data_IF_882322394812
#
_entry.id   IF_882322394812
#
_cell.length_a   1.000
_cell.length_b   1.000
_cell.length_c   1.000
_cell.angle_alpha   90.00
_cell.angle_beta   90.00
_cell.angle_gamma   90.00
#
_symmetry.space_group_name_H-M   'P 1'
#
loop_
_entity.id
_entity.type
_entity.pdbx_description
1 polymer ?
#
# COMPACT_ATOMS: atom_id res chain seq x y z
N UNK A 1 -23.14 7.20 7.80
CA UNK A 1 -22.44 6.39 8.92
C UNK A 1 -20.92 6.82 9.09
N UNK A 2 -20.49 7.06 10.33
CA UNK A 2 -19.13 7.37 10.72
C UNK A 2 -18.57 5.77 10.32
N UNK A 3 -17.71 5.84 9.78
CA UNK A 3 -16.49 4.32 9.32
C UNK A 3 -15.57 4.33 10.72
N UNK A 4 -15.72 3.23 11.57
CA UNK A 4 -14.43 2.66 12.40
C UNK A 4 -12.90 3.39 12.38
N UNK A 5 -13.34 4.46 12.73
CA UNK A 5 -11.36 5.02 12.21
C UNK A 5 -10.80 4.66 13.59
N UNK A 6 -10.72 3.76 14.31
CA UNK A 6 -9.76 3.30 15.46
C UNK A 6 -10.10 1.86 15.82
N UNK A 7 -9.06 0.89 15.08
CA UNK A 7 -8.97 -0.06 15.82
C UNK A 7 -7.30 -0.75 16.39
N UNK A 8 -7.23 -0.57 17.49
CA UNK A 8 -6.06 -0.98 18.26
C UNK A 8 -6.62 -2.94 18.38
N UNK A 9 -5.64 -3.04 17.62
CA UNK A 9 -5.19 -4.77 17.17
C UNK A 9 -3.82 -5.47 18.66
N UNK A 10 -4.19 -5.68 19.39
CA UNK A 10 -2.53 -6.34 20.29
C UNK A 10 -3.26 -8.14 20.25
N UNK A 11 -1.81 -8.59 19.63
CA UNK A 11 -1.91 -10.13 19.40
C UNK A 11 -1.25 -10.93 19.88
N UNK A 12 -1.10 -11.22 21.25
CA UNK A 12 -0.53 -12.33 22.22
C UNK A 12 -0.01 -13.55 22.03
N UNK A 13 1.30 -13.88 21.94
CA UNK A 13 1.71 -15.17 21.43
C UNK A 13 2.01 -16.23 22.23
N UNK A 14 1.58 -16.95 22.93
CA UNK A 14 1.75 -18.11 24.28
C UNK A 14 3.27 -18.74 23.85
N UNK A 15 3.23 -19.51 24.93
CA UNK A 15 4.55 -20.08 24.67
C UNK A 15 4.98 -21.23 23.92
N UNK A 16 3.48 -21.97 23.05
CA UNK A 16 3.93 -22.97 22.36
C UNK A 16 3.54 -22.94 20.68
N UNK A 17 3.24 -21.48 20.53
CA UNK A 17 2.78 -20.76 19.15
C UNK A 17 3.82 -19.93 18.43
N UNK A 18 4.32 -21.03 17.39
CA UNK A 18 5.17 -20.42 16.19
C UNK A 18 3.91 -19.17 16.09
N UNK A 19 4.58 -17.81 15.44
CA UNK A 19 3.85 -16.67 14.84
C UNK A 19 2.76 -17.59 13.43
N UNK A 20 1.88 -17.36 13.54
CA UNK A 20 0.90 -17.83 12.25
C UNK A 20 1.03 -16.88 11.39
N UNK A 21 0.75 -17.68 10.18
CA UNK A 21 0.89 -16.76 8.54
C UNK A 21 -0.02 -15.82 8.77
N UNK A 22 -0.17 -14.92 9.64
CA UNK A 22 -1.47 -13.68 9.46
C UNK A 22 -1.47 -12.83 8.40
N UNK A 23 -2.39 -12.31 7.86
CA UNK A 23 -2.76 -11.51 6.99
C UNK A 23 -3.87 -10.48 7.27
N UNK A 24 -3.33 -9.20 7.37
CA UNK A 24 -3.80 -8.23 7.89
C UNK A 24 -4.87 -7.58 6.60
N UNK A 25 -6.36 -7.12 6.46
CA UNK A 25 -7.26 -6.70 5.01
C UNK A 25 -7.27 -5.43 5.42
N UNK A 26 -8.14 -4.75 4.71
CA UNK A 26 -8.56 -2.98 5.14
C UNK A 26 -9.14 -2.83 3.73
N UNK A 27 -10.62 -2.39 4.24
CA UNK A 27 -11.27 -1.59 2.97
C UNK A 27 -10.79 -0.68 2.58
N UNK A 28 -10.76 -0.25 1.02
CA UNK A 28 -10.22 0.79 0.21
C UNK A 28 -10.73 1.91 1.33
N UNK A 29 -11.69 2.34 2.00
CA UNK A 29 -12.28 3.27 2.32
C UNK A 29 -11.74 3.62 4.14
N UNK A 30 -11.12 2.74 4.45
CA UNK A 30 -10.37 2.71 5.81
C UNK A 30 -8.84 2.89 5.46
N UNK A 31 -8.12 2.20 4.34
CA UNK A 31 -7.18 2.98 4.22
C UNK A 31 -6.83 4.30 3.64
N UNK A 32 -8.36 4.91 3.25
CA UNK A 32 -7.88 6.17 2.80
C UNK A 32 -8.77 7.39 3.84
N UNK A 33 -8.81 6.79 4.67
CA UNK A 33 -9.42 7.18 6.18
C UNK A 33 -8.57 8.24 6.64
N UNK A 34 -7.03 8.72 6.54
CA UNK A 34 -6.26 9.60 7.51
C UNK A 34 -5.76 10.23 6.21
N UNK A 35 -5.94 10.24 5.12
CA UNK A 35 -5.79 11.50 3.97
C UNK A 35 -6.37 12.68 3.47
N UNK A 36 -5.90 13.82 3.56
CA UNK A 36 -5.93 14.85 3.85
C UNK A 36 -7.02 15.15 2.38
N UNK A 37 -8.05 14.31 1.96
CA UNK A 37 -9.18 14.54 0.67
C UNK A 37 -9.91 15.79 0.42
N UNK A 38 -9.35 16.76 -0.40
CA UNK A 38 -10.01 17.76 -0.44
C UNK A 38 -11.28 17.88 -1.93
N UNK A 39 -12.41 17.57 -1.52
CA UNK A 39 -12.97 17.46 -2.97
C UNK A 39 -13.59 18.47 -3.91
N UNK A 40 -12.88 19.68 -3.01
CA UNK A 40 -12.99 21.08 -3.81
C UNK A 40 -11.67 21.32 -5.10
N UNK A 41 -10.64 20.47 -4.80
CA UNK A 41 -9.78 20.66 -5.54
C UNK A 41 -9.56 20.52 -7.31
N UNK A 42 -9.40 21.67 -8.09
CA UNK A 42 -10.03 20.96 -9.31
C UNK A 42 -8.85 20.33 -10.33
N UNK A 43 -9.93 18.56 -11.13
CA UNK A 43 -9.10 17.90 -11.65
C UNK A 43 -7.60 18.18 -12.73
N UNK A 44 -8.10 19.22 -13.11
CA UNK A 44 -6.68 19.66 -14.01
C UNK A 44 -5.26 20.25 -13.05
N UNK A 45 -5.76 21.02 -12.21
CA UNK A 45 -4.28 21.29 -10.79
C UNK A 45 -3.86 20.35 -10.33
N UNK A 46 -4.77 18.99 -9.73
CA UNK A 46 -4.56 18.09 -9.24
C UNK A 46 -3.32 17.09 -10.09
N UNK A 47 -4.07 17.11 -11.36
CA UNK A 47 -2.93 15.98 -12.16
C UNK A 47 -1.90 17.32 -12.56
N UNK A 48 -1.59 18.32 -12.69
CA UNK A 48 -0.17 19.31 -12.90
C UNK A 48 0.53 18.75 -11.52
N UNK A 49 -0.27 19.02 -10.39
CA UNK A 49 0.74 18.47 -9.21
C UNK A 49 1.54 17.64 -9.28
N UNK A 50 0.58 16.52 -9.53
CA UNK A 50 1.00 15.40 -9.53
C UNK A 50 2.35 14.95 -10.55
N UNK A 51 2.31 15.28 -12.00
CA UNK A 51 2.74 15.15 -13.46
C UNK A 51 4.48 15.75 -12.89
N UNK A 52 4.22 17.57 -12.86
CA UNK A 52 5.23 18.32 -12.66
C UNK A 52 5.57 18.47 -11.33
N UNK A 53 5.10 18.41 -10.66
CA UNK A 53 5.62 18.70 -8.89
C UNK A 53 6.03 16.96 -8.31
N UNK A 54 5.54 16.55 -8.21
CA UNK A 54 5.65 15.45 -7.43
C UNK A 54 6.46 14.20 -7.92
N UNK A 55 6.08 13.45 -9.35
CA UNK A 55 6.65 12.65 -9.71
C UNK A 55 8.10 13.08 -10.32
N UNK A 56 8.36 14.67 -10.45
CA UNK A 56 9.11 15.09 -11.02
C UNK A 56 10.53 15.41 -9.97
N UNK A 57 9.86 15.40 -8.89
CA UNK A 57 11.25 15.32 -7.46
C UNK A 57 11.71 13.94 -7.97
N UNK A 58 10.54 13.05 -8.22
CA UNK A 58 11.31 11.68 -7.56
C UNK A 58 12.22 11.17 -9.10
N UNK A 59 13.06 11.58 -9.04
CA UNK A 59 13.45 11.20 -10.33
C UNK A 59 14.71 10.46 -10.83
N UNK A 60 15.03 9.52 -9.32
CA UNK A 60 15.81 8.11 -9.29
C UNK A 60 15.00 7.25 -8.92
N UNK A 61 15.61 5.98 -9.30
CA UNK A 61 15.06 4.76 -8.42
C UNK A 61 15.07 4.96 -7.02
N UNK A 62 16.37 5.21 -6.14
CA UNK A 62 16.36 5.65 -5.27
C UNK A 62 15.59 6.77 -4.29
N UNK A 63 14.94 7.78 -5.32
CA UNK A 63 13.91 8.84 -4.32
C UNK A 63 12.75 7.78 -4.95
N UNK A 64 12.54 7.61 -5.99
CA UNK A 64 11.13 6.74 -6.12
C UNK A 64 10.74 6.05 -4.87
N UNK A 65 11.64 4.83 -4.84
CA UNK A 65 11.77 3.89 -3.88
C UNK A 65 11.97 4.44 -2.37
N UNK A 66 12.85 5.00 -1.62
CA UNK A 66 12.88 5.44 -0.65
C UNK A 66 12.53 6.87 -0.07
N UNK A 67 12.32 7.64 -0.65
CA UNK A 67 11.71 9.03 -0.13
C UNK A 67 10.05 8.96 0.12
N UNK A 68 9.56 9.62 0.83
CA UNK A 68 8.15 9.65 1.46
C UNK A 68 7.18 10.10 0.34
N UNK A 69 5.89 9.87 -0.01
CA UNK A 69 5.32 10.16 -1.49
C UNK A 69 4.26 11.23 -0.37
N UNK A 70 4.07 12.32 -1.59
CA UNK A 70 3.21 12.93 -1.13
C UNK A 70 1.25 12.14 -1.38
N UNK A 71 0.29 12.64 -0.61
CA UNK A 71 -0.73 11.47 -0.35
C UNK A 71 -1.16 11.83 -1.58
N UNK A 72 -1.42 12.67 -2.49
CA UNK A 72 -2.50 13.01 -4.09
C UNK A 72 -1.65 11.91 -4.76
N UNK A 73 -0.30 11.50 -4.42
CA UNK A 73 0.76 10.35 -5.35
C UNK A 73 0.19 8.87 -5.08
N UNK A 74 0.19 8.84 -3.55
CA UNK A 74 -0.39 7.72 -3.12
C UNK A 74 -1.43 6.92 -3.83
N UNK A 75 -2.79 8.24 -3.47
CA UNK A 75 -4.44 7.65 -4.01
C UNK A 75 -4.09 7.38 -5.42
N UNK A 76 -3.61 8.21 -6.64
CA UNK A 76 -3.60 8.01 -7.55
C UNK A 76 -2.93 6.39 -7.94
N UNK A 77 -1.85 6.20 -7.25
CA UNK A 77 -1.59 4.98 -7.54
C UNK A 77 -1.67 3.46 -6.78
N UNK A 78 -2.45 3.70 -5.71
CA UNK A 78 -3.29 3.19 -4.98
C UNK A 78 -4.28 2.94 -5.97
N UNK A 79 -5.02 3.61 -6.50
CA UNK A 79 -6.04 3.20 -8.16
C UNK A 79 -5.91 2.30 -8.55
N UNK A 80 -4.68 2.78 -9.29
CA UNK A 80 -3.84 2.06 -10.32
C UNK A 80 -3.39 0.40 -10.50
N UNK A 81 -2.98 0.22 -9.09
CA UNK A 81 -2.17 -0.96 -8.73
C UNK A 81 -3.80 -1.52 -7.86
N UNK A 82 -4.91 -1.56 -7.35
CA UNK A 82 -5.95 -2.12 -6.74
C UNK A 82 -6.65 -2.59 -8.26
N UNK A 83 -6.79 -1.64 -9.25
CA UNK A 83 -7.56 -1.94 -10.95
C UNK A 83 -6.68 -2.89 -11.71
N UNK A 84 -5.19 -3.07 -11.57
CA UNK A 84 -4.16 -4.04 -12.62
C UNK A 84 -4.46 -5.15 -11.39
N UNK A 85 -4.10 -5.40 -10.43
CA UNK A 85 -3.97 -6.70 -9.61
C UNK A 85 -5.41 -7.15 -9.74
N UNK A 86 -6.66 -6.07 -9.62
CA UNK A 86 -7.77 -6.84 -9.54
C UNK A 86 -8.33 -7.32 -11.64
N UNK A 87 -7.85 -7.08 -12.14
CA UNK A 87 -7.84 -7.35 -13.85
C UNK A 87 -7.09 -8.28 -13.60
N UNK A 88 -5.46 -8.75 -12.77
CA UNK A 88 -5.32 -10.09 -13.30
C UNK A 88 -5.23 -11.02 -12.94
N UNK A 89 -6.48 -11.35 -11.71
CA UNK A 89 -6.86 -12.16 -10.88
C UNK A 89 -8.18 -12.34 -11.13
N UNK A 90 -9.38 -11.35 -12.08
CA UNK A 90 -10.08 -11.58 -12.63
C UNK A 90 -10.30 -11.87 -14.22
N UNK A 91 -9.39 -11.31 -14.72
CA UNK A 91 -9.00 -12.13 -16.29
C UNK A 91 -8.21 -13.29 -16.43
N UNK A 92 -9.10 -13.93 -17.28
CA UNK A 92 -8.67 -15.59 -17.81
C UNK A 92 -7.65 -15.18 -19.27
N UNK A 93 -6.92 -15.98 -19.85
CA UNK A 93 -5.66 -15.49 -20.49
C UNK A 93 -6.59 -15.56 -22.25
N UNK A 94 -7.78 -15.76 -22.10
CA UNK A 94 -8.81 -15.62 -23.39
C UNK A 94 -9.96 -14.20 -23.14
N UNK A 95 -9.87 -14.00 -21.94
CA UNK A 95 -10.28 -12.59 -21.36
C UNK A 95 -9.34 -10.98 -21.50
N UNK A 96 -8.06 -11.81 -21.30
CA UNK A 96 -6.94 -10.52 -21.17
C UNK A 96 -7.32 -9.19 -22.43
N UNK A 97 -7.02 -10.23 -23.66
CA UNK A 97 -7.08 -9.05 -24.86
C UNK A 97 -8.46 -8.14 -25.17
N UNK A 98 -9.20 -8.59 -24.81
CA UNK A 98 -10.86 -8.13 -24.44
C UNK A 98 -11.07 -6.92 -23.61
N UNK A 99 -10.25 -7.29 -22.40
CA UNK A 99 -10.25 -6.53 -21.29
C UNK A 99 -9.04 -5.38 -22.18
N UNK A 100 -8.27 -5.40 -22.34
CA UNK A 100 -7.25 -4.56 -22.55
C UNK A 100 -7.90 -3.53 -24.06
N UNK A 101 -8.49 -4.24 -24.45
CA UNK A 101 -8.82 -3.33 -25.61
C UNK A 101 -10.28 -2.55 -24.86
N UNK A 102 -11.43 -3.18 -24.38
CA UNK A 102 -11.93 -2.47 -23.39
C UNK A 102 -11.78 -1.31 -22.58
N UNK A 103 -10.41 -1.26 -22.10
CA UNK A 103 -9.53 -0.57 -21.16
C UNK A 103 -9.10 1.13 -22.09
N UNK A 104 -8.43 0.33 -23.43
CA UNK A 104 -8.09 1.40 -24.31
C UNK A 104 -9.18 2.17 -24.89
N UNK A 105 -9.75 2.12 -25.46
CA UNK A 105 -10.85 2.36 -25.93
C UNK A 105 -12.57 3.21 -25.18
N UNK A 106 -12.55 2.61 -24.02
CA UNK A 106 -13.86 3.00 -23.15
C UNK A 106 -13.57 4.47 -22.57
N UNK A 107 -14.73 5.38 -22.73
CA UNK A 107 -14.89 6.98 -22.15
C UNK A 107 -14.63 6.55 -20.75
N UNK A 108 -15.50 5.76 -20.54
CA UNK A 108 -15.42 5.65 -18.37
C UNK A 108 -14.26 5.68 -18.13
N UNK A 109 -13.33 4.96 -18.61
CA UNK A 109 -12.25 4.21 -18.81
C UNK A 109 -10.71 5.25 -19.36
N UNK A 110 -11.04 6.22 -19.20
CA UNK A 110 -10.02 7.62 -19.60
C UNK A 110 -8.83 7.82 -18.26
N UNK A 111 -9.74 7.53 -17.03
CA UNK A 111 -9.18 7.84 -15.85
C UNK A 111 -7.95 6.43 -15.76
N UNK A 112 -8.16 5.57 -16.78
CA UNK A 112 -7.39 4.34 -16.44
C UNK A 112 -6.31 4.59 -17.67
N UNK A 113 -6.25 5.78 -18.48
CA UNK A 113 -5.14 5.86 -18.99
C UNK A 113 -3.96 6.28 -18.41
N UNK A 114 -4.18 7.13 -17.31
CA UNK A 114 -3.05 7.20 -15.96
C UNK A 114 -2.15 5.85 -15.58
N UNK A 115 -3.06 4.51 -15.98
CA UNK A 115 -1.94 3.53 -15.72
C UNK A 115 -1.24 3.14 -16.53
N UNK A 116 -1.35 3.88 -17.75
CA UNK A 116 0.01 3.93 -18.90
C UNK A 116 0.73 5.09 -18.60
N UNK A 117 0.79 5.71 -17.74
CA UNK A 117 1.61 6.93 -17.53
C UNK A 117 2.18 6.35 -16.60
N UNK A 118 1.85 5.79 -15.37
CA UNK A 118 2.42 5.15 -14.30
C UNK A 118 3.36 3.50 -14.61
N UNK A 119 2.80 2.87 -15.96
CA UNK A 119 4.00 1.91 -16.78
C UNK A 119 5.30 2.75 -17.15
N UNK A 120 4.69 3.72 -17.66
CA UNK A 120 5.68 4.55 -18.27
C UNK A 120 7.13 5.48 -17.29
N UNK A 121 6.38 5.80 -15.86
CA UNK A 121 7.12 6.26 -14.84
C UNK A 121 7.98 4.98 -14.44
N UNK A 122 7.79 3.88 -13.73
CA UNK A 122 8.62 2.74 -13.19
C UNK A 122 9.42 2.30 -14.39
N UNK A 123 8.66 2.55 -15.59
CA UNK A 123 10.03 1.88 -17.05
C UNK A 123 11.43 2.94 -16.99
N UNK A 124 10.81 4.30 -16.88
CA UNK A 124 12.61 5.35 -16.83
C UNK A 124 12.86 5.25 -15.41
N UNK A 125 12.32 4.79 -14.80
CA UNK A 125 13.55 5.00 -13.48
C UNK A 125 13.72 3.22 -13.19
N UNK A 126 13.52 2.28 -14.34
CA UNK A 126 13.57 0.95 -13.67
C UNK A 126 12.95 0.51 -13.03
N UNK A 127 12.26 0.34 -12.05
CA UNK A 127 11.39 0.12 -11.00
C UNK A 127 10.67 -1.05 -11.62
N UNK A 128 10.18 -2.16 -11.10
CA UNK A 128 9.41 -3.27 -11.45
C UNK A 128 8.09 -3.14 -10.91
N UNK A 129 7.54 -3.83 -11.50
CA UNK A 129 6.08 -3.84 -11.25
C UNK A 129 5.93 -4.09 -9.61
N UNK A 130 6.58 -5.40 -9.04
CA UNK A 130 6.44 -5.50 -7.94
C UNK A 130 6.97 -4.60 -6.93
N UNK A 131 8.14 -3.86 -7.16
CA UNK A 131 8.99 -3.02 -5.78
C UNK A 131 7.49 -2.05 -6.07
N UNK A 132 7.08 -1.41 -7.08
CA UNK A 132 5.81 -0.31 -7.03
C UNK A 132 4.48 -0.42 -6.25
N UNK A 133 4.64 -1.71 -6.56
CA UNK A 133 3.35 -2.64 -5.42
C UNK A 133 3.51 -2.56 -4.03
N UNK A 134 4.62 -3.18 -3.76
CA UNK A 134 4.86 -3.00 -2.32
C UNK A 134 5.08 -1.28 -1.72
N UNK A 135 5.78 -0.07 -2.73
CA UNK A 135 6.18 0.94 -2.41
C UNK A 135 4.72 1.46 -1.73
N UNK A 136 3.64 1.33 -2.77
CA UNK A 136 2.20 2.07 -2.90
C UNK A 136 1.73 1.37 -1.31
N UNK A 137 1.88 0.31 -1.28
CA UNK A 137 1.06 -0.14 0.09
C UNK A 137 2.15 0.17 1.28
N UNK A 138 3.37 0.35 1.27
CA UNK A 138 4.08 0.84 2.46
C UNK A 138 3.90 2.19 2.72
N UNK A 139 3.59 3.22 1.74
CA UNK A 139 3.45 4.37 1.83
C UNK A 139 1.84 4.68 2.30
N UNK A 140 0.43 3.81 1.84
CA UNK A 140 -0.64 3.70 1.86
C UNK A 140 -0.83 3.51 3.75
N UNK A 141 -0.31 1.69 4.23
CA UNK A 141 0.17 1.79 5.77
C UNK A 141 0.52 2.91 6.33
N UNK A 142 1.60 3.49 5.91
CA UNK A 142 2.62 4.82 6.47
C UNK A 142 1.13 6.12 6.82
N UNK A 143 0.29 6.26 6.26
CA UNK A 143 -0.84 6.84 6.44
C UNK A 143 -1.86 6.65 7.22
N UNK A 144 -2.22 5.32 7.20
CA UNK A 144 -3.03 4.59 7.89
C UNK A 144 -2.59 4.20 9.38
N UNK A 145 -1.70 3.71 9.43
CA UNK A 145 -0.82 3.44 10.75
C UNK A 145 -0.18 3.98 11.94
N UNK A 146 -0.63 4.46 12.61
CA UNK A 146 0.34 5.02 13.78
C UNK A 146 1.59 4.62 14.37
N UNK A 147 1.38 2.98 14.78
CA UNK A 147 2.10 2.19 14.87
C UNK A 147 1.67 0.58 14.77
N UNK A 148 3.01 0.32 14.29
CA UNK A 148 2.62 -1.27 14.03
C UNK A 148 3.95 -2.10 14.49
N UNK A 149 4.26 -2.78 16.00
CA UNK A 149 5.31 -2.85 16.28
C UNK A 149 5.34 -4.17 17.01
N UNK A 150 6.09 -4.87 17.05
CA UNK A 150 6.54 -5.74 17.72
C UNK A 150 7.64 -5.94 19.20
N UNK A 151 6.94 -5.92 20.19
CA UNK A 151 6.95 -5.73 21.46
C UNK A 151 7.65 -6.87 22.01
N UNK A 152 8.94 -7.27 22.77
CA UNK A 152 9.50 -8.22 23.70
C UNK A 152 9.69 -7.43 25.20
N UNK A 153 9.80 -8.47 25.97
CA UNK A 153 10.40 -8.12 27.29
C UNK A 153 11.63 -7.56 27.48
N UNK A 154 12.29 -7.52 26.41
CA UNK A 154 13.65 -6.58 26.38
C UNK A 154 13.50 -5.68 25.33
N UNK A 155 13.03 -4.27 26.56
CA UNK A 155 12.56 -2.93 26.44
C UNK A 155 14.04 -2.24 25.20
N UNK A 156 14.68 -2.67 25.42
CA UNK A 156 16.37 -2.44 24.53
C UNK A 156 16.05 -2.62 22.88
N UNK A 157 15.70 -4.13 23.12
CA UNK A 157 15.42 -4.56 21.47
C UNK A 157 14.59 -3.82 20.54
N UNK A 158 14.71 -2.68 19.76
CA UNK A 158 13.94 -2.36 18.60
C UNK A 158 13.77 -3.53 17.75
N UNK A 159 12.54 -3.93 17.58
CA UNK A 159 12.52 -4.89 16.16
C UNK A 159 11.77 -4.27 15.29
N UNK A 160 12.35 -3.78 14.01
CA UNK A 160 11.84 -3.20 12.84
C UNK A 160 11.07 -4.54 11.77
N UNK A 161 9.78 -3.99 11.98
CA UNK A 161 8.54 -4.44 11.11
C UNK A 161 8.17 -4.60 10.08
N UNK A 162 8.88 -5.36 8.84
CA UNK A 162 8.42 -4.33 7.47
C UNK A 162 7.14 -5.02 7.11
N UNK A 163 6.50 -4.82 6.21
CA UNK A 163 5.43 -5.02 5.67
C UNK A 163 5.77 -5.90 4.13
N UNK A 164 5.30 -6.96 3.80
CA UNK A 164 4.14 -6.84 2.34
C UNK A 164 3.05 -7.25 2.00
N UNK A 165 2.97 -6.45 1.05
CA UNK A 165 1.61 -6.19 0.77
C UNK A 165 1.02 -6.39 -0.52
N UNK A 166 -0.34 -6.40 -0.77
CA UNK A 166 -1.09 -7.29 -1.73
C UNK A 166 -2.67 -6.88 -1.78
N UNK A 167 -2.89 -6.98 -2.86
CA UNK A 167 -4.24 -6.18 -3.40
C UNK A 167 -5.31 -7.23 -3.82
N UNK A 168 -6.26 -7.94 -2.67
CA UNK A 168 -7.23 -8.91 -3.12
C UNK A 168 -8.70 -8.22 -4.46
N UNK A 169 -8.46 -7.07 -4.13
CA UNK A 169 -9.62 -6.35 -5.14
C UNK A 169 -9.26 -5.00 -5.19
N UNK A 170 -9.89 -4.38 -5.80
CA UNK A 170 -10.26 -3.09 -5.87
C UNK A 170 -10.69 -2.46 -4.79
N UNK A 171 -11.16 -2.97 -4.14
CA UNK A 171 -12.33 -2.83 -2.58
C UNK A 171 -11.47 -3.28 -1.43
N UNK A 172 -10.25 -3.89 -1.26
CA UNK A 172 -9.26 -4.83 -0.41
C UNK A 172 -7.58 -4.31 -0.67
N UNK A 173 -7.01 -3.79 0.22
CA UNK A 173 -6.10 -4.21 0.73
C UNK A 173 -5.10 -4.64 2.02
N UNK A 174 -4.26 -5.75 1.69
CA UNK A 174 -4.21 -6.60 2.87
C UNK A 174 -2.33 -6.61 2.60
N UNK A 175 -2.16 -6.49 4.18
CA UNK A 175 -0.72 -6.76 4.57
C UNK A 175 -0.56 -7.65 5.37
N UNK A 176 0.50 -8.33 5.18
CA UNK A 176 1.31 -9.49 6.43
C UNK A 176 2.38 -8.57 7.10
N UNK A 177 3.08 -9.51 8.31
CA UNK A 177 3.94 -8.99 8.95
C UNK A 177 5.46 -9.61 7.41
N UNK A 178 6.55 -9.01 7.81
CA UNK A 178 7.68 -9.45 6.61
C UNK A 178 8.75 -9.10 8.00
N UNK A 179 9.34 -10.37 7.72
CA UNK A 179 10.74 -10.11 8.60
C UNK A 179 12.06 -9.42 7.82
N UNK A 180 12.18 -8.34 8.23
CA UNK A 180 14.02 -7.62 7.87
C UNK A 180 14.85 -8.85 7.76
N UNK A 181 15.46 -9.23 7.14
CA UNK A 181 16.81 -10.19 6.79
C UNK A 181 17.90 -9.49 7.99
N UNK A 182 18.58 -8.34 7.88
CA UNK A 182 19.26 -7.91 9.19
C UNK A 182 19.21 -7.47 10.33
N UNK A 183 17.50 -7.25 10.65
CA UNK A 183 17.42 -7.46 12.12
C UNK A 183 16.16 -8.61 12.37
N UNK A 184 16.41 -9.69 11.99
CA UNK A 184 15.53 -10.48 12.63
C UNK A 184 15.64 -11.17 13.53
N UNK A 185 14.67 -11.37 14.71
CA UNK A 185 14.90 -11.90 15.96
C UNK A 185 13.79 -12.86 15.48
N UNK A 186 14.09 -14.62 15.32
CA UNK A 186 13.15 -16.01 15.81
C UNK A 186 12.45 -15.69 17.04
N UNK A 187 11.62 -15.89 17.06
CA UNK A 187 9.85 -15.60 18.08
C UNK A 187 10.14 -17.17 18.79
N UNK A 188 11.26 -16.69 19.66
CA UNK A 188 11.70 -18.25 20.64
C UNK A 188 11.38 -17.96 22.27
N UNK A 189 11.51 -16.75 22.29
CA UNK A 189 10.96 -16.22 23.71
C UNK A 189 9.47 -15.64 24.84
N UNK A 190 8.74 -16.03 24.78
CA UNK A 190 7.96 -15.70 26.19
C UNK A 190 7.16 -14.22 25.65
N UNK A 191 5.73 -13.85 25.32
CA UNK A 191 4.80 -12.89 25.23
C UNK A 191 5.16 -11.95 24.61
N UNK A 192 5.14 -12.48 23.25
CA UNK A 192 5.29 -11.17 22.22
C UNK A 192 3.85 -10.58 22.05
N UNK A 193 3.85 -9.31 21.77
CA UNK A 193 2.76 -8.51 21.32
C UNK A 193 3.18 -7.61 20.15
N UNK A 194 1.98 -8.11 19.03
CA UNK A 194 2.00 -7.37 17.98
C UNK A 194 0.80 -6.32 18.38
N UNK A 195 1.45 -5.06 18.59
CA UNK A 195 0.18 -3.57 18.10
C UNK A 195 0.54 -3.17 17.07
N UNK A 196 -0.98 -3.14 17.14
CA UNK A 196 -1.20 -2.54 15.28
C UNK A 196 -2.54 -1.53 16.25
N UNK A 197 -2.11 -0.19 15.85
CA UNK A 197 -2.38 0.99 16.42
C UNK A 197 -2.94 2.18 14.79
N UNK A 198 -4.37 2.01 14.41
CA UNK A 198 -4.51 2.97 13.35
C UNK A 198 -4.45 4.26 14.17
N UNK A 199 -4.63 5.18 12.87
CA UNK A 199 -4.43 7.11 13.27
C UNK A 199 -5.95 7.42 13.99
N UNK A 200 -5.91 7.95 14.54
CA UNK A 200 -6.75 8.39 14.87
C UNK A 200 -6.90 10.14 14.53
N UNK A 201 -7.95 10.75 13.89
CA UNK A 201 -8.06 11.88 13.79
C UNK A 201 -8.81 12.84 14.89
#
# INVERSE_FOLDING_TARGET
>A
MEYPKQSNMNIMFNESMNMPNITFCMAKQQAWSHLPLNNSELADEWDRRIQQTELEKLNSREKFLEEAWDYRLVLEAYEVIATLNSMERETTAQGSARSINFFSTHPKLQAKRTMITWLNEIKQRGVTFEELTQKIGSETIKYSLRRFQRTTFNESLKIKTKFRTSWISTMQFCFQPWFDRDNYFEIKDQVLSLISLLSSS
#
